data_IF_195522773239
#
_entry.id   IF_195522773239
#
_cell.length_a   1.000
_cell.length_b   1.000
_cell.length_c   1.000
_cell.angle_alpha   90.00
_cell.angle_beta   90.00
_cell.angle_gamma   90.00
#
_symmetry.space_group_name_H-M   'P 1'
#
loop_
_entity.id
_entity.type
_entity.pdbx_description
1 polymer ?
#
# COMPACT_ATOMS: atom_id res chain seq x y z
N UNK A 1 1.68 25.93 -1.69
CA UNK A 1 3.23 25.16 -0.95
C UNK A 1 3.52 24.15 -2.08
N UNK A 2 4.72 23.96 -2.01
CA UNK A 2 5.46 22.58 -3.32
C UNK A 2 5.64 21.91 -2.76
N UNK A 3 5.18 20.77 -3.39
CA UNK A 3 4.92 18.90 -2.76
C UNK A 3 5.53 18.54 -4.16
N UNK A 4 6.74 17.37 -3.28
CA UNK A 4 7.32 16.85 -3.83
C UNK A 4 6.48 15.57 -4.85
N UNK A 5 6.99 15.07 -6.06
CA UNK A 5 5.42 13.85 -6.56
C UNK A 5 6.18 12.48 -5.78
N UNK A 6 7.15 12.59 -5.42
CA UNK A 6 7.89 11.00 -4.52
C UNK A 6 7.29 11.19 -3.00
N UNK A 7 7.25 10.44 -2.50
CA UNK A 7 7.04 10.23 -0.74
C UNK A 7 6.53 8.35 -0.51
N UNK A 8 6.02 8.23 0.56
CA UNK A 8 6.57 7.26 1.36
C UNK A 8 5.55 7.55 2.78
N UNK A 9 4.79 6.37 2.95
CA UNK A 9 3.84 6.85 4.52
C UNK A 9 4.13 5.58 4.86
N UNK A 10 3.58 4.77 6.01
CA UNK A 10 3.63 3.85 6.35
C UNK A 10 2.36 3.98 8.14
N UNK A 11 1.57 2.94 8.08
CA UNK A 11 1.14 2.91 9.71
C UNK A 11 0.63 1.54 9.75
N UNK A 12 1.20 1.20 11.08
CA UNK A 12 1.18 -0.18 11.47
C UNK A 12 0.50 -0.31 13.15
N UNK A 13 -0.64 -0.47 13.01
CA UNK A 13 -1.54 -0.46 14.05
C UNK A 13 -2.61 -1.87 14.61
N UNK A 14 -2.89 -1.92 15.49
CA UNK A 14 -3.74 -2.98 15.85
C UNK A 14 -5.38 -1.80 16.11
N UNK A 15 -6.33 -2.31 15.73
CA UNK A 15 -7.49 -1.70 15.99
C UNK A 15 -9.03 -2.88 15.89
N UNK A 16 -9.16 -3.15 17.06
CA UNK A 16 -10.57 -3.84 17.13
C UNK A 16 -10.02 -5.36 17.26
N UNK A 17 -8.88 -5.31 17.83
CA UNK A 17 -8.32 -6.76 17.70
C UNK A 17 -7.24 -7.48 16.47
N UNK A 18 -7.19 -6.64 15.19
CA UNK A 18 -6.84 -6.67 13.95
C UNK A 18 -5.41 -5.85 14.02
N UNK A 19 -4.51 -6.07 13.52
CA UNK A 19 -3.58 -5.88 12.91
C UNK A 19 -3.20 -5.17 11.67
N UNK A 20 -3.12 -4.44 11.69
CA UNK A 20 -3.79 -2.86 10.18
C UNK A 20 -2.46 -2.96 10.03
N UNK A 21 -1.77 -3.01 8.30
CA UNK A 21 -0.45 -2.31 7.99
C UNK A 21 -0.79 -1.51 6.74
N UNK A 22 -0.62 -0.66 6.61
CA UNK A 22 -0.68 0.71 4.93
C UNK A 22 0.25 0.98 5.38
N UNK A 23 0.89 0.51 3.77
CA UNK A 23 1.70 1.34 3.06
C UNK A 23 1.16 1.90 1.90
N UNK A 24 2.09 3.36 1.68
CA UNK A 24 1.46 4.17 0.74
C UNK A 24 2.90 4.83 0.12
N UNK A 25 3.35 4.84 -1.19
CA UNK A 25 4.42 4.98 -1.91
C UNK A 25 3.58 6.16 -3.54
N UNK A 26 4.45 6.91 -3.66
CA UNK A 26 4.70 7.68 -4.85
C UNK A 26 5.21 7.42 -6.02
N UNK A 27 5.51 7.64 -6.73
CA UNK A 27 6.90 8.22 -8.08
C UNK A 27 6.00 9.14 -8.92
N UNK A 28 6.97 10.29 -9.53
CA UNK A 28 6.46 11.12 -10.24
C UNK A 28 5.72 10.40 -11.70
N UNK A 29 4.28 11.11 -11.85
CA UNK A 29 3.80 10.94 -12.78
C UNK A 29 2.95 12.06 -13.33
N UNK A 30 2.34 11.82 -14.71
CA UNK A 30 1.51 13.10 -15.18
C UNK A 30 -0.17 13.00 -14.68
N UNK A 31 -0.50 12.12 -14.82
CA UNK A 31 -1.60 11.44 -13.65
C UNK A 31 -1.90 11.03 -12.82
N UNK A 32 -3.05 11.18 -12.38
CA UNK A 32 -3.51 10.39 -11.03
C UNK A 32 -3.48 8.67 -11.36
N UNK A 33 -2.71 8.30 -11.10
CA UNK A 33 -2.70 6.72 -11.03
C UNK A 33 -2.60 6.13 -9.98
N UNK A 34 -3.72 5.58 -9.77
CA UNK A 34 -3.73 4.73 -8.09
C UNK A 34 -3.70 3.17 -8.28
N UNK A 35 -2.88 2.17 -7.84
CA UNK A 35 -2.70 0.68 -7.27
C UNK A 35 -3.20 0.33 -6.25
N UNK A 36 -4.47 -0.35 -5.56
CA UNK A 36 -4.15 -0.85 -4.11
C UNK A 36 -4.03 -2.87 -4.35
N UNK A 37 -2.89 -3.08 -3.28
CA UNK A 37 -3.16 -4.19 -3.13
C UNK A 37 -3.46 -4.49 -1.57
N UNK A 38 -4.75 -5.39 -1.76
CA UNK A 38 -5.64 -5.48 -0.45
C UNK A 38 -5.41 -7.21 -0.19
N UNK A 39 -5.55 -8.13 0.68
CA UNK A 39 -5.68 -9.34 0.77
C UNK A 39 -7.37 -9.43 -0.06
N UNK A 40 -7.82 -10.66 -0.87
CA UNK A 40 -8.39 -11.41 -1.88
C UNK A 40 -10.10 -11.10 -0.96
N UNK A 41 -10.05 -11.08 0.33
CA UNK A 41 -11.14 -11.31 1.21
C UNK A 41 -11.75 -9.70 1.11
N UNK A 42 -10.88 -8.89 0.45
CA UNK A 42 -11.33 -7.29 1.26
C UNK A 42 -11.58 -6.42 0.39
N UNK A 43 -11.29 -6.61 -1.34
CA UNK A 43 -11.58 -6.20 -2.51
C UNK A 43 -12.33 -5.09 -2.34
N UNK A 44 -13.53 -5.11 -1.61
CA UNK A 44 -14.17 -3.87 -1.41
C UNK A 44 -13.64 -2.48 -0.90
N UNK A 45 -12.27 -2.39 -0.26
CA UNK A 45 -11.62 -1.54 0.18
C UNK A 45 -11.07 -0.72 -1.06
N UNK A 46 -10.79 -1.12 -2.00
CA UNK A 46 -10.10 -0.53 -3.25
C UNK A 46 -10.94 1.08 -3.69
N UNK A 47 -12.12 0.85 -3.72
CA UNK A 47 -12.98 2.24 -4.39
C UNK A 47 -12.89 3.44 -3.06
N UNK A 48 -12.80 2.53 -1.91
CA UNK A 48 -12.87 3.49 -0.88
C UNK A 48 -11.62 3.87 -0.77
N UNK A 49 -10.85 3.13 -0.46
CA UNK A 49 -9.06 3.88 -0.26
C UNK A 49 -9.07 5.15 -1.74
N UNK A 50 -8.91 3.91 -2.99
CA UNK A 50 -8.89 5.36 -3.68
C UNK A 50 -9.30 6.91 -3.72
N UNK A 51 -10.57 6.67 -3.38
CA UNK A 51 -11.38 7.79 -3.51
C UNK A 51 -10.73 8.86 -1.81
N UNK A 52 -10.13 8.28 -0.51
CA UNK A 52 -9.74 9.07 0.03
C UNK A 52 -8.38 9.67 -0.34
N UNK A 53 -7.59 8.85 -0.98
CA UNK A 53 -6.21 9.51 -1.40
C UNK A 53 -6.17 10.42 -2.46
N UNK A 54 -7.77 10.29 -3.74
CA UNK A 54 -7.59 11.41 -4.45
C UNK A 54 -7.86 12.29 -3.75
N UNK A 55 -8.90 12.42 -3.13
CA UNK A 55 -9.54 13.63 -2.57
C UNK A 55 -8.04 14.40 -1.51
N UNK A 56 -6.72 13.83 -1.17
CA UNK A 56 -5.70 14.55 -1.12
C UNK A 56 -4.39 14.53 -2.04
N UNK A 57 -4.77 13.83 -2.86
CA UNK A 57 -3.56 13.96 -3.39
C UNK A 57 -4.27 14.22 -5.35
N UNK A 58 -3.62 15.13 -6.17
CA UNK A 58 -3.86 15.09 -7.32
C UNK A 58 -3.38 14.97 -8.10
N UNK A 59 -2.20 14.06 -8.01
CA UNK A 59 -1.26 13.75 -9.43
C UNK A 59 0.19 12.85 -9.13
N UNK A 60 0.19 11.95 -9.79
CA UNK A 60 1.28 10.74 -9.37
C UNK A 60 1.04 8.93 -9.75
N UNK A 61 1.73 8.67 -9.89
CA UNK A 61 1.23 6.85 -9.60
C UNK A 61 1.60 6.74 -7.83
N UNK A 62 0.79 6.15 -7.38
CA UNK A 62 0.83 5.61 -6.43
C UNK A 62 0.24 4.26 -6.07
N UNK A 63 1.30 3.61 -5.72
CA UNK A 63 0.59 2.58 -4.86
C UNK A 63 0.55 2.20 -3.45
N UNK A 64 -0.09 1.71 -3.34
CA UNK A 64 -1.24 1.70 -1.62
C UNK A 64 -0.96 -0.16 -1.62
N UNK A 65 -0.91 -0.48 -0.29
CA UNK A 65 -0.41 -1.39 0.19
C UNK A 65 -1.14 -1.93 1.29
N UNK A 66 -2.48 -3.11 1.83
CA UNK A 66 -2.88 -3.07 3.09
C UNK A 66 -2.74 -4.50 3.41
N UNK A 67 -2.15 -4.84 4.85
CA UNK A 67 -2.46 -5.90 5.14
C UNK A 67 -3.17 -5.96 6.27
N UNK A 68 -4.58 -6.83 6.55
CA UNK A 68 -4.84 -7.19 7.50
C UNK A 68 -4.65 -8.53 7.93
N UNK A 69 -4.13 -8.77 9.76
CA UNK A 69 -3.89 -9.63 10.21
C UNK A 69 -5.41 -10.38 10.68
N UNK A 70 -5.63 -11.39 11.03
CA UNK A 70 -6.89 -12.60 11.63
C UNK A 70 -6.52 -11.59 13.19
N UNK A 71 -7.88 -11.07 13.56
CA UNK A 71 -7.75 -11.29 15.35
C UNK A 71 -7.71 -12.49 15.43
N UNK A 72 -7.85 -12.99 16.97
CA UNK A 72 -7.17 -13.94 17.29
C UNK A 72 -8.38 -13.93 18.52
N UNK A 73 -9.32 -13.52 18.37
CA UNK A 73 -10.72 -13.58 18.84
C UNK A 73 -11.74 -13.76 18.41
N UNK A 74 -11.42 -14.00 16.86
CA UNK A 74 -12.67 -14.83 15.66
C UNK A 74 -12.85 -15.62 15.79
N UNK A 75 -14.38 -15.93 16.42
CA UNK A 75 -14.77 -16.98 16.91
C UNK A 75 -15.01 -18.35 15.76
N UNK A 76 -14.31 -19.25 15.74
CA UNK A 76 -14.31 -20.27 14.71
C UNK A 76 -15.84 -21.68 15.00
N UNK A 77 -16.42 -21.20 14.12
CA UNK A 77 -17.43 -22.09 14.24
C UNK A 77 -17.35 -23.39 12.99
N UNK A 78 -17.23 -24.92 13.56
CA UNK A 78 -16.84 -25.75 13.02
C UNK A 78 -18.37 -26.86 13.01
N UNK A 79 -18.57 -27.17 11.50
CA UNK A 79 -19.42 -27.95 11.11
C UNK A 79 -19.36 -29.14 10.86
N UNK A 80 -19.66 -30.16 11.46
CA UNK A 80 -19.71 -31.70 10.53
C UNK A 80 -20.19 -31.77 9.54
N UNK A 81 -19.74 -32.76 8.53
CA UNK A 81 -20.52 -33.15 7.29
C UNK A 81 -21.51 -34.37 8.05
N UNK A 82 -22.61 -34.06 8.04
CA UNK A 82 -22.82 -35.88 8.97
C UNK A 82 -23.38 -36.65 7.47
N UNK A 83 -23.70 -35.90 6.79
CA UNK A 83 -23.90 -37.02 5.24
C UNK A 83 -22.86 -37.70 5.17
N UNK A 84 -21.39 -37.05 4.69
CA UNK A 84 -20.42 -37.82 4.44
C UNK A 84 -19.35 -38.59 5.54
N UNK A 85 -19.71 -38.10 6.85
CA UNK A 85 -19.43 -39.12 8.05
C UNK A 85 -20.22 -40.51 8.19
N UNK A 86 -21.60 -40.08 7.50
CA UNK A 86 -22.30 -41.19 7.48
C UNK A 86 -22.12 -42.31 6.51
N UNK A 87 -21.62 -41.79 5.52
CA UNK A 87 -20.82 -42.36 4.36
C UNK A 87 -19.45 -43.30 4.79
N UNK A 88 -19.01 -42.80 5.33
CA UNK A 88 -17.65 -43.26 5.54
C UNK A 88 -17.32 -44.90 6.45
N UNK A 89 -18.78 -44.13 7.79
CA UNK A 89 -18.70 -45.19 8.63
C UNK A 89 -19.52 -46.42 7.77
N UNK A 90 -20.62 -46.45 7.12
CA UNK A 90 -21.30 -47.72 6.71
C UNK A 90 -20.16 -47.94 5.56
N UNK A 91 -19.19 -47.62 4.41
CA UNK A 91 -18.06 -47.82 4.12
C UNK A 91 -17.68 -48.44 4.77
N UNK A 92 -16.95 -48.45 5.96
CA UNK A 92 -15.73 -48.77 6.97
C UNK A 92 -16.47 -50.32 7.51
N UNK A 93 -17.79 -50.26 7.95
CA UNK A 93 -19.04 -51.72 7.87
C UNK A 93 -18.76 -52.59 7.10
N UNK A 94 -18.59 -52.34 5.65
CA UNK A 94 -18.97 -52.95 4.63
C UNK A 94 -17.45 -53.48 4.11
N UNK A 95 -16.01 -53.09 4.59
CA UNK A 95 -14.79 -53.51 4.35
C UNK A 95 -14.52 -54.33 5.48
N UNK A 96 -15.04 -54.16 6.50
CA UNK A 96 -14.79 -55.21 7.80
C UNK A 96 -15.52 -56.23 7.62
N UNK A 97 -16.56 -56.13 7.40
CA UNK A 97 -17.60 -57.02 7.14
C UNK A 97 -17.04 -58.16 5.93
N UNK A 98 -16.73 -57.76 4.87
CA UNK A 98 -16.82 -58.58 3.07
C UNK A 98 -14.96 -58.91 3.31
N UNK A 99 -14.58 -58.36 4.15
CA UNK A 99 -13.05 -58.52 4.70
C UNK A 99 -12.64 -59.04 5.38
N UNK A 100 -12.86 -59.74 6.66
CA UNK A 100 -12.69 -59.97 7.91
C UNK A 100 -11.73 -59.00 8.35
N UNK A 101 -11.79 -57.61 8.13
CA UNK A 101 -11.36 -57.01 9.23
C UNK A 101 -11.70 -56.34 10.20
N UNK A 102 -11.21 -55.87 11.25
CA UNK A 102 -11.60 -55.39 12.57
C UNK A 102 -12.28 -54.09 12.00
N UNK A 103 -13.35 -53.07 12.62
CA UNK A 103 -13.70 -51.81 12.42
C UNK A 103 -12.92 -51.32 13.29
N UNK A 104 -12.07 -50.17 13.05
CA UNK A 104 -11.24 -49.62 14.60
C UNK A 104 -11.94 -48.11 14.69
N UNK A 105 -12.53 -47.68 13.63
CA UNK A 105 -13.35 -46.73 12.96
C UNK A 105 -12.99 -45.74 14.32
N UNK A 106 -12.12 -44.51 14.66
CA UNK A 106 -12.17 -44.05 15.60
C UNK A 106 -12.86 -41.93 15.31
N UNK A 107 -13.51 -41.53 16.58
CA UNK A 107 -13.55 -39.81 15.98
C UNK A 107 -12.50 -39.06 15.83
N UNK A 108 -10.73 -39.59 16.08
CA UNK A 108 -9.92 -39.43 15.32
C UNK A 108 -9.08 -39.38 14.01
N UNK A 109 -10.14 -41.02 13.82
CA UNK A 109 -9.44 -41.60 12.07
C UNK A 109 -10.63 -40.47 11.03
N UNK A 110 -11.70 -40.27 11.99
CA UNK A 110 -12.45 -39.44 10.91
C UNK A 110 -12.13 -37.97 10.64
N UNK A 111 -11.32 -37.64 11.72
CA UNK A 111 -11.09 -36.09 11.26
C UNK A 111 -10.11 -36.04 10.20
N UNK A 112 -9.55 -37.32 10.06
CA UNK A 112 -8.22 -36.69 8.99
C UNK A 112 -8.79 -37.01 7.95
N UNK A 113 -9.83 -37.74 7.04
CA UNK A 113 -10.62 -37.28 5.72
C UNK A 113 -10.56 -36.13 5.68
N UNK A 114 -10.74 -35.56 4.30
CA UNK A 114 -11.24 -34.36 4.20
C UNK A 114 -12.68 -34.05 4.39
N UNK A 115 -13.02 -32.83 3.90
CA UNK A 115 -14.45 -32.15 4.24
C UNK A 115 -15.19 -33.02 5.11
N UNK A 116 -14.82 -33.67 6.23
CA UNK A 116 -15.74 -34.18 7.03
C UNK A 116 -15.87 -32.80 8.36
N UNK A 117 -15.10 -32.11 8.50
CA UNK A 117 -15.27 -30.66 8.94
C UNK A 117 -14.99 -29.47 8.04
N UNK A 118 -16.16 -28.75 8.02
CA UNK A 118 -15.76 -27.54 7.49
C UNK A 118 -15.80 -25.81 8.57
N UNK A 119 -14.87 -25.57 8.75
CA UNK A 119 -14.31 -24.56 9.55
C UNK A 119 -15.08 -23.02 8.39
N UNK A 120 -16.48 -22.45 9.35
CA UNK A 120 -16.60 -21.06 9.03
C UNK A 120 -16.61 -20.30 9.79
N UNK A 121 -15.73 -19.14 9.23
CA UNK A 121 -15.13 -17.82 10.25
C UNK A 121 -16.56 -17.19 10.12
N UNK A 122 -16.65 -16.88 11.34
CA UNK A 122 -18.15 -15.80 11.36
C UNK A 122 -17.91 -14.67 10.22
N UNK A 123 -19.04 -14.04 9.77
CA UNK A 123 -19.22 -12.95 8.96
C UNK A 123 -18.51 -11.86 9.12
N UNK A 124 -17.74 -11.21 8.58
CA UNK A 124 -16.82 -10.23 9.21
C UNK A 124 -18.07 -9.15 8.63
N UNK A 125 -17.75 -8.13 9.73
CA UNK A 125 -18.91 -6.63 9.48
C UNK A 125 -17.72 -5.92 8.60
N UNK A 126 -18.40 -5.54 7.15
CA UNK A 126 -17.61 -4.62 6.19
C UNK A 126 -17.54 -3.32 6.68
N UNK A 127 -18.18 -3.22 6.90
CA UNK A 127 -18.48 -1.11 7.17
C UNK A 127 -17.42 -1.20 8.72
N UNK A 128 -17.21 -1.86 9.68
CA UNK A 128 -16.76 -2.12 10.68
C UNK A 128 -14.98 -2.25 10.07
N UNK A 129 -14.77 -2.81 9.55
CA UNK A 129 -13.32 -2.93 8.96
C UNK A 129 -13.12 -1.90 7.91
N UNK A 130 -13.79 -1.40 6.82
CA UNK A 130 -13.47 -0.35 6.22
C UNK A 130 -13.78 0.62 7.32
N UNK A 131 -13.82 1.23 8.44
CA UNK A 131 -13.83 2.26 9.07
C UNK A 131 -12.57 1.62 9.83
N UNK A 132 -12.13 0.87 10.29
CA UNK A 132 -10.56 0.96 11.15
C UNK A 132 -9.72 0.92 10.01
N UNK A 133 -9.59 0.22 8.48
CA UNK A 133 -8.45 0.30 7.64
C UNK A 133 -8.71 1.79 7.11
N UNK A 134 -9.60 2.74 6.93
CA UNK A 134 -9.45 3.93 6.66
C UNK A 134 -8.76 4.58 7.91
N UNK A 135 -9.20 4.21 9.00
CA UNK A 135 -8.39 4.95 10.43
C UNK A 135 -6.90 4.92 9.99
N UNK A 136 -6.48 3.80 9.72
CA UNK A 136 -4.76 3.29 9.67
C UNK A 136 -4.47 4.04 8.15
N UNK A 137 -5.34 3.96 7.47
CA UNK A 137 -4.76 4.62 5.78
C UNK A 137 -4.98 6.19 5.77
N UNK A 138 -5.47 6.89 6.78
CA UNK A 138 -5.33 8.18 6.89
C UNK A 138 -4.28 8.49 8.13
N UNK A 139 -3.56 8.07 8.85
CA UNK A 139 -2.32 7.97 9.75
C UNK A 139 -1.24 7.88 8.36
N UNK A 140 -1.29 7.07 7.34
CA UNK A 140 -0.61 6.53 6.75
C UNK A 140 -0.47 7.82 5.47
N UNK A 141 -1.53 7.94 5.21
CA UNK A 141 -1.35 9.14 4.13
C UNK A 141 -0.87 10.85 4.54
N UNK A 142 -1.20 11.15 5.45
CA UNK A 142 -0.94 11.81 6.63
C UNK A 142 0.84 12.12 6.48
N UNK A 143 1.02 10.71 6.95
CA UNK A 143 2.54 10.85 7.12
C UNK A 143 3.28 10.93 5.35
N UNK A 144 2.48 10.43 4.96
CA UNK A 144 3.42 10.63 3.19
C UNK A 144 2.93 12.17 2.49
N UNK A 145 2.29 13.03 2.48
CA UNK A 145 1.93 14.09 2.53
C UNK A 145 2.87 15.15 3.35
N UNK A 146 3.13 14.79 4.56
CA UNK A 146 3.95 15.31 5.54
C UNK A 146 5.27 15.35 4.20
N UNK A 147 5.94 13.86 4.21
CA UNK A 147 7.34 13.73 3.87
C UNK A 147 7.42 14.23 2.59
N UNK A 148 6.04 14.66 1.48
CA UNK A 148 6.18 14.91 0.08
C UNK A 148 6.18 16.25 0.56
N UNK A 149 5.91 17.45 1.41
CA UNK A 149 5.75 18.50 2.20
C UNK A 149 7.15 19.43 2.06
N UNK A 150 8.07 18.61 2.93
CA UNK A 150 9.32 18.57 3.44
C UNK A 150 10.52 18.04 2.55
N UNK A 151 10.08 17.58 1.06
CA UNK A 151 11.21 17.09 0.23
C UNK A 151 10.67 18.56 -1.02
N UNK A 152 9.49 18.72 -0.82
CA UNK A 152 9.19 20.04 -1.77
C UNK A 152 9.63 20.86 -1.51
N UNK A 153 9.72 21.47 -0.31
CA UNK A 153 10.23 22.49 0.72
C UNK A 153 12.50 22.51 0.21
N UNK A 154 12.58 21.83 0.36
CA UNK A 154 14.15 21.44 0.14
C UNK A 154 14.17 21.56 -1.46
N UNK A 155 13.46 20.73 -1.81
CA UNK A 155 13.83 21.07 -3.72
C UNK A 155 13.56 22.65 -3.94
N UNK A 156 12.35 23.50 -3.50
CA UNK A 156 12.16 24.96 -3.70
C UNK A 156 13.44 26.05 -3.32
N UNK A 157 13.81 25.52 -2.43
CA UNK A 157 15.22 26.02 -1.59
C UNK A 157 16.67 25.98 -2.25
N UNK A 158 16.79 24.39 -2.55
CA UNK A 158 17.85 24.38 -3.90
C UNK A 158 17.52 25.33 -4.73
N UNK A 159 16.55 25.29 -5.86
CA UNK A 159 16.54 25.90 -7.05
C UNK A 159 16.16 27.65 -6.80
N UNK A 160 15.69 28.08 -5.53
CA UNK A 160 15.90 29.32 -5.75
C UNK A 160 17.72 29.79 -5.32
N UNK A 161 18.30 29.14 -4.50
CA UNK A 161 19.86 29.36 -4.73
C UNK A 161 20.44 28.90 -5.40
N UNK A 162 19.92 28.04 -6.66
CA UNK A 162 20.57 28.28 -8.42
C UNK A 162 20.36 29.20 -8.81
N UNK A 163 19.00 29.73 -8.85
CA UNK A 163 18.36 30.56 -9.56
C UNK A 163 19.26 31.76 -9.18
N UNK A 164 19.14 32.29 -7.91
CA UNK A 164 20.34 33.27 -7.25
C UNK A 164 21.49 33.75 -7.94
N UNK A 165 22.16 32.09 -8.36
CA UNK A 165 23.66 32.12 -8.29
C UNK A 165 23.61 32.35 -10.12
N UNK A 166 22.65 31.96 -10.49
CA UNK A 166 22.69 32.55 -11.81
C UNK A 166 22.40 34.08 -12.15
N UNK A 167 21.92 34.76 -11.37
CA UNK A 167 21.48 35.98 -11.65
C UNK A 167 22.87 36.80 -10.96
N UNK A 168 23.46 36.69 -10.05
CA UNK A 168 25.02 36.92 -9.72
C UNK A 168 25.30 37.08 -11.12
N UNK A 169 25.88 36.07 -11.61
CA UNK A 169 26.51 35.71 -12.76
C UNK A 169 26.38 36.33 -13.94
N UNK A 170 24.87 36.35 -14.33
CA UNK A 170 24.46 37.25 -15.31
C UNK A 170 25.00 38.78 -15.09
N UNK A 171 24.80 39.56 -13.98
CA UNK A 171 24.79 40.90 -13.59
C UNK A 171 26.56 41.20 -13.64
N UNK A 172 27.31 40.06 -13.53
CA UNK A 172 28.57 40.24 -13.55
C UNK A 172 29.22 40.26 -14.93
N UNK A 173 28.21 39.62 -15.90
CA UNK A 173 28.69 39.30 -17.20
C UNK A 173 28.11 40.58 -18.02
N UNK A 174 27.23 41.27 -17.19
CA UNK A 174 26.63 42.43 -17.81
C UNK A 174 27.46 43.75 -17.47
N UNK A 175 28.03 43.54 -15.95
CA UNK A 175 29.11 44.43 -16.07
C UNK A 175 30.24 44.63 -16.90
N UNK A 176 31.05 43.40 -17.26
CA UNK A 176 32.08 43.32 -18.26
C UNK A 176 31.46 43.52 -19.31
N UNK A 177 30.40 43.11 -20.04
CA UNK A 177 30.77 43.37 -21.40
C UNK A 177 30.96 44.73 -21.89
N UNK A 178 30.58 45.64 -21.58
CA UNK A 178 31.15 46.89 -22.51
C UNK A 178 32.06 47.29 -22.10
N UNK A 179 33.17 46.56 -21.29
CA UNK A 179 34.57 46.44 -20.95
C UNK A 179 35.22 45.92 -22.15
N UNK A 180 34.84 44.57 -21.84
CA UNK A 180 35.30 43.47 -23.32
C UNK A 180 34.96 44.29 -24.90
N UNK A 181 33.86 44.54 -24.95
CA UNK A 181 33.81 45.18 -26.18
C UNK A 181 34.64 46.74 -26.86
N UNK A 182 35.21 47.24 -25.53
CA UNK A 182 36.12 48.55 -25.79
C UNK A 182 37.62 47.74 -25.66
N UNK A 183 38.02 46.96 -25.08
CA UNK A 183 39.08 46.27 -25.04
C UNK A 183 39.40 45.55 -26.56
N UNK A 184 38.61 44.94 -27.06
CA UNK A 184 38.29 44.27 -28.59
C UNK A 184 38.10 45.24 -29.82
N UNK A 185 37.88 46.54 -29.52
CA UNK A 185 37.84 47.52 -30.22
C UNK A 185 39.16 48.68 -30.03
N UNK A 186 39.45 48.57 -29.43
CA UNK A 186 41.00 49.06 -28.84
C UNK A 186 42.10 47.87 -29.82
N UNK A 187 41.80 46.78 -29.64
CA UNK A 187 42.27 45.86 -30.38
C UNK A 187 42.65 46.23 -31.98
N UNK A 188 41.47 46.25 -32.55
CA UNK A 188 40.74 46.36 -33.84
C UNK A 188 41.53 47.45 -34.62
N UNK A 189 41.89 48.67 -33.72
CA UNK A 189 42.36 49.81 -34.18
C UNK A 189 44.02 49.78 -34.17
N UNK A 190 44.35 48.77 -32.98
CA UNK A 190 46.19 48.97 -33.43
C UNK A 190 46.88 48.03 -33.96
N UNK A 191 45.87 46.65 -34.95
CA UNK A 191 46.28 45.93 -36.12
C UNK A 191 46.64 46.98 -36.93
N UNK A 192 47.75 47.17 -37.71
CA UNK A 192 47.86 47.91 -39.00
C UNK A 192 47.53 46.85 -40.37
#
# INVERSE_FOLDING_TARGET
MIRSMTGFGRCETVINGREITVEIKSVNHRYFEFSCRTPRSYGFLDDKLKNYVNSRVSRGKIDMFVSIGASDEEPCDVTVNHQLVSGYINAFKEISQKYDIPNDVSTVSLSRFPDVFTVHKAPEDEDQITADVLSAAKIAVDAFVAMRETEGEKMKEDILSRANTILSVVGEIEERSPQTVAELSLIHISEP
#
